data_IF_592586595723
#
_entry.id   IF_592586595723
#
_cell.length_a   1.000
_cell.length_b   1.000
_cell.length_c   1.000
_cell.angle_alpha   90.00
_cell.angle_beta   90.00
_cell.angle_gamma   90.00
#
_symmetry.space_group_name_H-M   'P 1'
#
loop_
_entity.id
_entity.type
_entity.pdbx_description
1 polymer ?
#
# COMPACT_ATOMS: atom_id res chain seq x y z
N UNK A 1 23.76 4.78 11.91
CA UNK A 1 22.70 4.10 12.51
C UNK A 1 21.53 3.57 11.35
N UNK A 2 21.30 1.74 11.06
CA UNK A 2 20.51 2.03 9.72
C UNK A 2 19.38 2.84 9.76
N UNK A 3 19.19 3.16 8.58
CA UNK A 3 17.38 3.79 8.52
C UNK A 3 16.50 3.25 8.41
N UNK A 4 15.39 3.80 9.06
CA UNK A 4 14.13 1.93 9.18
C UNK A 4 13.30 2.97 8.46
N UNK A 5 12.53 2.11 7.90
CA UNK A 5 11.64 2.43 7.21
C UNK A 5 10.00 2.86 7.71
N UNK A 6 9.76 4.09 8.23
CA UNK A 6 8.91 4.74 9.55
C UNK A 6 7.37 4.61 8.71
N UNK A 7 7.12 4.47 7.17
CA UNK A 7 5.75 4.30 6.37
C UNK A 7 6.19 4.20 4.69
N UNK A 8 5.11 3.93 3.96
CA UNK A 8 5.19 3.38 2.79
C UNK A 8 3.77 4.58 2.46
N UNK A 9 3.68 5.66 1.96
CA UNK A 9 2.85 6.18 0.95
C UNK A 9 2.35 6.13 -0.26
N UNK A 10 1.17 5.57 -0.42
CA UNK A 10 0.70 4.82 -2.05
C UNK A 10 -0.47 5.54 -2.77
N UNK A 11 -0.60 5.56 -3.65
CA UNK A 11 -1.90 6.27 -4.57
C UNK A 11 -1.73 4.64 -5.88
N UNK A 12 -2.89 4.36 -5.48
CA UNK A 12 -3.31 2.82 -6.20
C UNK A 12 -4.09 3.75 -7.49
N UNK A 13 -3.99 3.04 -9.09
CA UNK A 13 -4.86 3.48 -10.13
C UNK A 13 -5.44 2.14 -10.55
N UNK A 14 -6.66 2.64 -10.77
CA UNK A 14 -7.42 1.13 -10.77
C UNK A 14 -7.66 0.87 -12.87
N UNK A 15 -8.09 -0.17 -12.83
CA UNK A 15 -8.80 -0.39 -14.15
C UNK A 15 -9.91 0.31 -14.93
N UNK A 16 -10.83 0.12 -13.60
CA UNK A 16 -12.06 1.47 -13.22
C UNK A 16 -11.90 2.60 -13.69
N UNK A 17 -10.50 3.34 -13.69
CA UNK A 17 -10.17 4.84 -13.77
C UNK A 17 -10.51 5.83 -12.21
N UNK A 18 -11.02 4.90 -11.27
CA UNK A 18 -10.56 5.15 -9.61
C UNK A 18 -8.95 4.66 -9.04
N UNK A 19 -8.90 5.82 -8.35
CA UNK A 19 -8.25 5.87 -7.38
C UNK A 19 -7.82 5.50 -5.88
N UNK A 20 -7.34 5.08 -4.87
CA UNK A 20 -7.09 4.73 -3.58
C UNK A 20 -5.77 5.30 -3.40
N UNK A 21 -5.67 6.44 -2.43
CA UNK A 21 -4.50 7.01 -1.81
C UNK A 21 -4.82 6.14 -0.04
N UNK A 22 -3.50 6.16 0.30
CA UNK A 22 -3.27 5.47 1.70
C UNK A 22 -2.06 5.05 2.21
N UNK A 23 -1.82 4.46 2.70
CA UNK A 23 -0.28 3.88 3.57
C UNK A 23 -0.44 2.32 3.28
N UNK A 24 0.72 1.82 3.36
CA UNK A 24 0.83 0.56 3.48
C UNK A 24 1.32 0.15 4.77
N UNK A 25 0.50 -0.78 5.33
CA UNK A 25 0.66 -1.16 6.91
C UNK A 25 2.18 -2.26 7.09
N UNK A 26 2.63 -1.01 8.36
CA UNK A 26 3.83 -1.89 8.29
C UNK A 26 3.80 -2.42 9.83
N UNK A 27 4.57 -3.96 10.51
CA UNK A 27 5.53 -4.12 9.70
C UNK A 27 4.52 -5.11 8.46
N UNK A 28 5.26 -5.47 7.36
CA UNK A 28 4.16 -6.28 6.24
C UNK A 28 3.77 -7.62 6.93
N UNK A 29 2.61 -8.10 7.22
CA UNK A 29 1.90 -9.20 7.13
C UNK A 29 2.99 -10.27 6.36
N UNK A 30 3.57 -11.04 6.76
CA UNK A 30 4.00 -12.15 6.04
C UNK A 30 2.75 -13.02 5.48
N UNK A 31 1.69 -13.18 6.48
CA UNK A 31 0.77 -13.94 5.82
C UNK A 31 -0.35 -13.19 4.68
N UNK A 32 -0.06 -11.97 4.60
CA UNK A 32 -0.91 -10.90 3.35
C UNK A 32 -0.64 -11.01 1.89
N UNK A 33 0.95 -11.57 1.57
CA UNK A 33 1.35 -11.57 0.70
C UNK A 33 1.44 -13.09 0.25
N UNK A 34 0.54 -14.59 0.92
CA UNK A 34 0.57 -15.20 0.39
C UNK A 34 -0.12 -15.63 -1.19
N UNK A 35 -1.18 -14.74 -1.12
CA UNK A 35 -1.75 -14.72 -2.62
C UNK A 35 -1.44 -13.84 -3.14
N UNK A 36 -0.26 -13.61 -4.14
CA UNK A 36 0.35 -12.63 -4.80
C UNK A 36 -0.44 -11.91 -5.40
N UNK A 37 -1.85 -11.89 -5.70
CA UNK A 37 -3.04 -10.63 -6.14
C UNK A 37 -3.67 -9.85 -5.58
N UNK A 38 -2.90 -9.21 -3.69
CA UNK A 38 -3.60 -7.98 -3.18
C UNK A 38 -2.55 -7.93 -2.21
N UNK A 39 -3.18 -6.96 -1.75
CA UNK A 39 -2.40 -6.01 -0.79
C UNK A 39 -3.14 -5.06 0.36
N UNK A 40 -2.80 -4.64 1.22
CA UNK A 40 -3.76 -4.18 1.98
C UNK A 40 -3.32 -2.81 2.15
N UNK A 41 -4.33 -1.49 2.23
CA UNK A 41 -3.59 -0.15 2.01
C UNK A 41 -4.66 0.06 3.06
N UNK A 42 -3.97 1.49 4.28
CA UNK A 42 -4.80 2.06 5.05
C UNK A 42 -4.94 3.24 4.52
N UNK A 43 -6.48 3.88 4.20
CA UNK A 43 -6.67 5.19 3.30
C UNK A 43 -6.70 5.80 4.55
N UNK A 44 -6.37 7.65 4.24
CA UNK A 44 -6.24 8.63 4.86
C UNK A 44 -7.59 8.67 6.02
N UNK A 45 -8.68 8.12 5.83
CA UNK A 45 -9.42 8.18 6.69
C UNK A 45 -9.99 7.07 7.98
N UNK A 46 -8.67 6.32 7.56
CA UNK A 46 -8.80 4.88 8.71
C UNK A 46 -9.06 4.03 8.58
N UNK A 47 -10.06 4.18 7.03
CA UNK A 47 -10.10 2.82 6.37
C UNK A 47 -9.03 2.00 6.32
N UNK A 48 -9.50 0.63 6.13
CA UNK A 48 -8.97 -0.25 5.33
C UNK A 48 -9.48 -0.90 4.14
N UNK A 49 -8.38 -0.90 2.91
CA UNK A 49 -8.99 -2.00 1.65
C UNK A 49 -7.87 -2.95 1.50
N UNK A 50 -8.60 -3.77 0.83
CA UNK A 50 -7.39 -5.07 0.58
C UNK A 50 -7.86 -4.56 -1.63
N UNK A 51 -6.52 -3.88 -2.15
CA UNK A 51 -6.54 -4.05 -3.38
C UNK A 51 -6.20 -5.41 -3.93
N UNK A 52 -6.86 -5.68 -5.14
CA UNK A 52 -6.54 -6.12 -5.91
C UNK A 52 -5.95 -5.88 -7.19
N UNK A 53 -4.29 -6.19 -7.25
CA UNK A 53 -3.77 -6.11 -7.99
C UNK A 53 -3.68 -6.72 -9.58
N UNK A 54 -4.93 -7.68 -9.68
CA UNK A 54 -5.24 -7.70 -11.29
C UNK A 54 -6.05 -6.47 -11.68
N UNK A 55 -6.72 -5.59 -10.83
CA UNK A 55 -7.28 -4.61 -11.36
C UNK A 55 -6.32 -3.35 -11.06
N UNK A 56 -5.43 -3.19 -10.76
CA UNK A 56 -4.34 -1.73 -10.75
C UNK A 56 -3.46 -2.12 -12.12
N UNK A 57 -3.92 -0.33 -12.56
CA UNK A 57 -2.94 -0.56 -13.57
C UNK A 57 -1.49 0.31 -13.63
N UNK A 58 -1.51 0.97 -12.19
CA UNK A 58 -0.12 1.86 -11.85
C UNK A 58 -0.54 2.27 -10.18
N UNK A 59 0.62 1.64 -9.77
CA UNK A 59 1.00 2.36 -8.22
C UNK A 59 2.00 3.31 -7.90
N UNK A 60 1.69 4.56 -7.43
CA UNK A 60 2.76 5.32 -7.05
C UNK A 60 3.18 5.24 -5.46
N UNK A 61 4.75 5.44 -5.46
CA UNK A 61 5.07 5.26 -3.81
C UNK A 61 5.70 6.57 -3.36
N UNK A 62 5.79 6.38 -2.25
CA UNK A 62 6.92 7.14 -1.24
C UNK A 62 7.48 6.96 -0.14
N UNK A 63 8.59 6.59 0.08
CA UNK A 63 9.07 6.13 1.61
C UNK A 63 9.32 7.26 2.18
N UNK A 64 9.41 6.82 3.58
CA UNK A 64 9.21 7.72 4.57
C UNK A 64 10.16 7.32 5.01
N UNK A 65 11.42 7.87 5.69
CA UNK A 65 12.37 7.01 6.74
C UNK A 65 12.51 8.08 7.92
N UNK A 66 12.71 6.86 8.72
CA UNK A 66 13.15 7.73 10.12
C UNK A 66 14.86 7.60 10.69
N UNK A 67 15.36 8.91 11.37
CA UNK A 67 16.61 9.08 10.88
C UNK A 67 17.05 8.38 11.92
#
# INVERSE_FOLDING_TARGET
>A
MPRVIEKVAVIVHYTDGKSDEGFIPLPLASGGQAKVEFFMLNRVDDTSVLVNLLHVIRVEQSIILKE
#
